data_IF_132668963796
#
_entry.id   IF_132668963796
#
_cell.length_a   1.000
_cell.length_b   1.000
_cell.length_c   1.000
_cell.angle_alpha   90.00
_cell.angle_beta   90.00
_cell.angle_gamma   90.00
#
_symmetry.space_group_name_H-M   'P 1'
#
loop_
_entity.id
_entity.type
_entity.pdbx_description
1 polymer ?
#
# COMPACT_ATOMS: atom_id res chain seq x y z
N UNK A 1 -19.11 -14.61 19.18
CA UNK A 1 -19.29 -13.10 18.71
C UNK A 1 -18.66 -12.73 17.35
N UNK A 2 -19.90 -12.56 16.54
CA UNK A 2 -18.84 -12.44 14.97
C UNK A 2 -17.68 -11.08 14.37
N UNK A 3 -17.35 -10.05 15.90
CA UNK A 3 -16.73 -9.22 15.59
C UNK A 3 -15.23 -9.82 16.24
N UNK A 4 -15.25 -10.72 16.70
CA UNK A 4 -13.75 -11.24 17.01
C UNK A 4 -13.61 -12.05 16.17
N UNK A 5 -14.28 -12.90 15.36
CA UNK A 5 -13.84 -13.50 13.82
C UNK A 5 -13.36 -12.97 12.74
N UNK A 6 -13.87 -11.50 13.13
CA UNK A 6 -13.63 -10.52 11.98
C UNK A 6 -12.19 -10.11 12.24
N UNK A 7 -12.16 -10.09 13.20
CA UNK A 7 -10.52 -9.23 13.93
C UNK A 7 -9.51 -10.47 13.81
N UNK A 8 -10.03 -11.85 13.36
CA UNK A 8 -9.13 -12.93 13.37
C UNK A 8 -8.72 -12.99 11.50
N UNK A 9 -9.95 -13.05 10.82
CA UNK A 9 -9.50 -12.65 9.05
C UNK A 9 -8.74 -11.52 9.04
N UNK A 10 -8.95 -10.74 9.74
CA UNK A 10 -7.90 -9.56 9.06
C UNK A 10 -6.70 -9.22 9.71
N UNK A 11 -5.92 -10.00 10.93
CA UNK A 11 -4.82 -10.99 11.02
C UNK A 11 -4.39 -11.93 10.42
N UNK A 12 -5.08 -12.86 9.55
CA UNK A 12 -4.99 -14.06 8.63
C UNK A 12 -4.66 -12.84 7.28
N UNK A 13 -5.26 -12.71 6.97
CA UNK A 13 -4.90 -11.80 5.39
C UNK A 13 -3.78 -10.76 5.77
N UNK A 14 -3.31 -9.97 6.94
CA UNK A 14 -2.18 -9.70 7.19
C UNK A 14 -1.10 -10.36 7.21
N UNK A 15 -1.31 -11.41 7.62
CA UNK A 15 -0.31 -12.85 8.09
C UNK A 15 0.38 -13.07 6.39
N UNK A 16 -1.17 -13.86 5.73
CA UNK A 16 -1.00 -13.82 3.93
C UNK A 16 0.07 -13.19 3.23
N UNK A 17 -0.35 -11.64 3.45
CA UNK A 17 0.13 -10.43 2.39
C UNK A 17 1.41 -10.44 3.14
N UNK A 18 2.22 -10.37 4.26
CA UNK A 18 3.43 -10.41 4.83
C UNK A 18 4.45 -11.22 4.55
N UNK A 19 3.42 -12.73 4.42
CA UNK A 19 4.31 -13.98 3.76
C UNK A 19 4.28 -13.86 2.48
N UNK A 20 3.94 -12.92 1.40
CA UNK A 20 3.82 -12.67 0.97
C UNK A 20 2.88 -13.62 -0.78
N UNK A 21 2.00 -13.93 -0.01
CA UNK A 21 0.28 -15.07 -0.17
C UNK A 21 -0.30 -14.02 -0.53
N UNK A 22 -0.08 -13.21 -1.62
CA UNK A 22 -0.75 -11.74 -1.85
C UNK A 22 -2.64 -12.28 -2.44
N UNK A 23 -2.49 -13.57 -3.23
CA UNK A 23 -3.66 -13.84 -3.45
C UNK A 23 -4.48 -14.31 -2.57
N UNK A 24 -4.07 -15.06 -1.64
CA UNK A 24 -4.94 -15.35 -0.05
C UNK A 24 -4.90 -14.14 0.46
N UNK A 25 -4.03 -12.95 0.56
CA UNK A 25 -4.54 -11.70 1.25
C UNK A 25 -6.29 -11.30 0.65
N UNK A 26 -6.24 -11.05 -0.60
CA UNK A 26 -6.97 -10.63 -1.27
C UNK A 26 -8.32 -11.57 -1.62
N UNK A 27 -8.42 -12.64 -1.39
CA UNK A 27 -9.93 -13.45 -1.23
C UNK A 27 -10.49 -13.02 0.20
N UNK A 28 -8.91 -13.14 0.94
CA UNK A 28 -9.67 -12.78 2.77
C UNK A 28 -10.56 -11.46 2.73
N UNK A 29 -9.75 -10.10 2.14
CA UNK A 29 -10.30 -8.97 2.91
C UNK A 29 -11.68 -8.98 1.83
N UNK A 30 -11.58 -9.76 0.63
CA UNK A 30 -13.09 -9.96 -0.44
C UNK A 30 -13.99 -10.35 0.50
N UNK A 31 -13.94 -11.21 1.03
CA UNK A 31 -14.90 -12.05 1.65
C UNK A 31 -15.14 -10.91 2.98
N UNK A 32 -14.12 -10.39 3.62
CA UNK A 32 -14.33 -9.57 5.01
C UNK A 32 -15.33 -8.39 4.65
N UNK A 33 -15.13 -7.76 3.21
CA UNK A 33 -15.80 -6.33 2.62
C UNK A 33 -17.37 -7.47 2.22
N UNK A 34 -17.93 -8.15 1.54
CA UNK A 34 -18.72 -9.14 1.22
C UNK A 34 -19.56 -9.07 2.90
N UNK A 35 -19.11 -9.53 3.75
CA UNK A 35 -19.64 -9.97 5.20
C UNK A 35 -20.16 -8.43 5.95
N UNK A 36 -19.17 -7.66 5.91
CA UNK A 36 -18.95 -6.14 6.42
C UNK A 36 -18.18 -5.12 6.30
N UNK A 37 -18.69 -4.55 5.36
CA UNK A 37 -18.23 -2.92 4.62
C UNK A 37 -18.47 -1.72 5.80
N UNK A 38 -18.33 -2.04 7.09
CA UNK A 38 -17.88 -0.81 7.86
C UNK A 38 -16.62 -0.40 8.09
N UNK A 39 -15.83 -1.72 7.95
CA UNK A 39 -14.20 -1.08 7.73
C UNK A 39 -13.62 -0.74 6.20
N UNK A 40 -14.12 0.22 6.59
CA UNK A 40 -13.28 1.04 4.87
C UNK A 40 -11.93 1.15 5.00
N UNK A 41 -11.09 0.63 5.55
CA UNK A 41 -9.77 0.71 5.52
C UNK A 41 -9.37 -0.81 5.13
N UNK A 42 -9.87 -1.98 4.85
CA UNK A 42 -10.28 -3.07 4.19
C UNK A 42 -9.70 -2.68 2.92
N UNK A 43 -10.38 -1.88 1.69
CA UNK A 43 -9.92 -1.06 0.92
C UNK A 43 -8.79 -1.21 0.34
N UNK A 44 -8.40 -0.26 1.32
CA UNK A 44 -6.79 -0.05 0.71
C UNK A 44 -5.62 -1.21 1.42
N UNK A 45 -6.30 -2.24 2.08
CA UNK A 45 -5.49 -3.05 1.97
C UNK A 45 -5.46 -4.73 0.87
N UNK A 46 -6.80 -4.22 0.26
CA UNK A 46 -7.08 -4.95 -0.95
C UNK A 46 -6.12 -4.61 -2.12
N UNK A 47 -6.47 -3.07 -2.20
CA UNK A 47 -5.14 -2.51 -3.01
C UNK A 47 -3.89 -2.72 -3.32
N UNK A 48 -3.45 -2.90 -2.20
CA UNK A 48 -2.15 -3.72 -1.47
C UNK A 48 -1.85 -4.34 -2.14
N UNK A 49 -2.88 -5.39 -2.22
CA UNK A 49 -2.79 -7.03 -2.30
C UNK A 49 -2.83 -7.20 -4.23
N UNK A 50 -4.04 -6.30 -4.91
CA UNK A 50 -3.76 -6.35 -6.06
C UNK A 50 -2.90 -5.25 -6.90
N UNK A 51 -2.15 -4.19 -6.08
CA UNK A 51 -1.06 -3.58 -6.83
C UNK A 51 0.35 -5.07 -6.32
N UNK A 52 0.45 -5.69 -5.50
CA UNK A 52 1.48 -7.14 -5.26
C UNK A 52 1.23 -8.18 -6.45
N UNK A 53 -0.34 -8.04 -6.87
CA UNK A 53 -0.48 -9.08 -8.09
C UNK A 53 -0.12 -8.29 -9.66
N UNK A 54 0.05 -7.17 -9.39
CA UNK A 54 0.27 -6.55 -10.63
C UNK A 54 -0.86 -6.15 -11.78
N UNK A 55 -2.06 -6.24 -10.58
CA UNK A 55 -3.54 -5.55 -10.79
C UNK A 55 -3.89 -4.19 -10.68
N UNK A 56 -2.67 -3.04 -11.57
CA UNK A 56 -2.73 -1.64 -11.15
C UNK A 56 -4.22 -0.76 -11.23
N UNK A 57 -5.04 -1.69 -12.03
CA UNK A 57 -6.47 -0.81 -12.20
C UNK A 57 -7.27 -0.95 -11.28
N UNK A 58 -7.16 -2.44 -11.28
CA UNK A 58 -7.70 -2.79 -9.55
C UNK A 58 -7.91 -2.30 -8.63
N UNK A 59 -6.46 -1.64 -8.27
CA UNK A 59 -5.65 -1.73 -6.96
C UNK A 59 -5.61 0.19 -7.16
N UNK A 60 -5.99 0.43 -7.95
CA UNK A 60 -6.09 2.16 -7.80
C UNK A 60 -7.69 1.62 -8.01
N UNK A 61 -8.56 1.43 -8.25
CA UNK A 61 -10.07 1.37 -8.16
C UNK A 61 -10.65 1.44 -6.61
N UNK A 62 -10.07 -0.03 -6.31
CA UNK A 62 -9.83 0.13 -5.01
C UNK A 62 -9.79 0.56 -3.81
N UNK A 63 -8.53 1.49 -3.83
CA UNK A 63 -7.55 2.56 -3.16
C UNK A 63 -8.77 3.49 -3.20
N UNK A 64 -8.93 4.09 -4.34
CA UNK A 64 -10.37 4.94 -3.88
C UNK A 64 -11.84 4.99 -3.16
N UNK A 65 -12.06 3.71 -2.91
CA UNK A 65 -12.99 3.48 -2.24
C UNK A 65 -12.78 3.31 -0.29
N UNK A 66 -11.48 3.14 -0.69
CA UNK A 66 -10.81 3.38 1.10
C UNK A 66 -10.92 5.03 1.47
N UNK A 67 -10.87 4.99 3.18
CA UNK A 67 -10.50 6.64 3.55
C UNK A 67 -9.04 6.73 2.94
N UNK A 68 -9.34 8.51 2.74
CA UNK A 68 -8.06 8.93 2.04
C UNK A 68 -6.80 9.50 3.45
N UNK A 69 -5.98 8.31 3.45
CA UNK A 69 -4.84 7.66 4.33
C UNK A 69 -3.37 8.24 3.77
N UNK A 70 -2.55 8.47 4.55
CA UNK A 70 -0.94 8.11 3.90
C UNK A 70 -0.52 7.04 3.41
N UNK A 71 -1.27 6.05 4.14
CA UNK A 71 -1.17 4.44 2.84
C UNK A 71 -1.85 4.34 1.32
N UNK A 72 -3.03 5.22 1.28
CA UNK A 72 -3.71 5.09 0.38
C UNK A 72 -3.02 6.29 -0.27
N UNK A 73 -2.13 6.95 0.07
CA UNK A 73 -1.29 7.72 -0.81
C UNK A 73 0.05 7.05 -1.24
N UNK A 74 0.46 6.02 -0.29
CA UNK A 74 1.78 5.52 -1.08
C UNK A 74 0.94 4.20 -2.11
N UNK A 75 0.26 4.11 -2.17
CA UNK A 75 -0.19 3.02 -2.76
C UNK A 75 -0.50 3.60 -3.71
N UNK A 76 -1.06 4.68 -4.01
CA UNK A 76 -1.47 5.47 -5.46
C UNK A 76 -0.40 5.81 -5.96
N UNK A 77 0.57 6.22 -5.65
CA UNK A 77 1.97 6.92 -5.97
C UNK A 77 2.63 5.57 -6.44
N UNK A 78 2.94 4.65 -6.00
CA UNK A 78 3.54 3.09 -6.78
C UNK A 78 2.01 2.96 -7.89
N UNK A 79 1.14 2.81 -7.67
CA UNK A 79 0.65 2.58 -8.91
C UNK A 79 0.41 3.35 -10.27
N UNK A 80 0.37 4.78 -10.26
CA UNK A 80 0.51 6.03 -11.03
C UNK A 80 1.79 5.71 -11.54
N UNK A 81 3.03 5.34 -11.20
CA UNK A 81 4.37 5.10 -11.88
C UNK A 81 3.85 3.34 -12.34
N UNK A 82 3.41 2.47 -12.06
CA UNK A 82 3.47 1.52 -12.80
C UNK A 82 2.37 1.68 -14.04
N UNK A 83 1.54 2.65 -13.74
CA UNK A 83 0.77 3.00 -15.59
C UNK A 83 1.22 3.73 -16.11
N UNK A 84 2.71 4.77 -15.74
CA UNK A 84 2.79 5.70 -16.32
C UNK A 84 1.80 7.11 -16.63
N UNK A 85 1.03 7.36 -15.17
CA UNK A 85 0.76 8.73 -14.96
C UNK A 85 0.98 9.66 -14.33
N UNK A 86 1.79 10.28 -15.21
CA UNK A 86 2.83 11.35 -14.83
C UNK A 86 1.79 12.53 -13.86
N UNK A 87 0.78 12.88 -14.64
CA UNK A 87 0.56 13.78 -13.62
C UNK A 87 -0.41 13.52 -11.91
N UNK A 88 -0.94 12.59 -12.26
CA UNK A 88 -1.11 11.84 -10.49
C UNK A 88 0.22 11.41 -10.02
N UNK A 89 1.29 10.88 -10.38
CA UNK A 89 2.49 10.44 -9.86
C UNK A 89 2.97 11.72 -9.31
N UNK A 90 2.93 13.35 -9.78
CA UNK A 90 3.36 14.40 -9.29
C UNK A 90 2.65 14.84 -8.45
N UNK A 91 0.91 14.75 -8.54
CA UNK A 91 0.12 15.19 -7.36
C UNK A 91 0.26 14.54 -5.75
N UNK A 92 0.20 12.96 -6.29
CA UNK A 92 0.81 12.28 -5.21
C UNK A 92 2.15 12.43 -4.44
N UNK A 93 3.26 12.32 -5.00
CA UNK A 93 4.24 12.72 -4.54
C UNK A 93 4.38 14.16 -3.75
N UNK A 94 3.69 15.12 -4.06
CA UNK A 94 3.55 16.46 -3.12
C UNK A 94 2.61 16.05 -1.75
N UNK A 95 1.88 14.96 -1.61
CA UNK A 95 1.12 15.16 -0.74
C UNK A 95 1.64 13.84 0.23
N UNK A 96 2.72 13.25 0.18
CA UNK A 96 4.17 12.56 0.70
C UNK A 96 4.43 13.71 2.12
N UNK A 97 5.00 12.79 2.66
CA UNK A 97 5.17 13.73 4.19
C UNK A 97 6.39 13.27 4.47
N UNK A 98 7.15 13.70 6.01
CA UNK A 98 8.59 13.45 6.49
C UNK A 98 8.16 12.05 7.35
N UNK A 99 7.31 11.39 7.42
CA UNK A 99 7.23 10.47 8.17
C UNK A 99 8.26 9.38 7.30
N UNK A 100 8.60 8.19 8.31
CA UNK A 100 9.61 6.78 8.03
C UNK A 100 8.91 6.09 6.70
N UNK A 101 7.68 5.85 6.99
CA UNK A 101 6.81 5.16 5.75
C UNK A 101 7.10 5.75 4.12
N UNK A 102 6.52 7.19 4.22
CA UNK A 102 6.54 8.20 3.68
C UNK A 102 8.25 7.96 2.82
N UNK A 103 9.33 8.36 3.32
CA UNK A 103 10.55 8.40 2.84
C UNK A 103 11.03 7.41 2.42
N UNK A 104 10.64 5.70 3.72
CA UNK A 104 10.78 4.25 2.42
C UNK A 104 10.01 4.58 1.05
N UNK A 105 9.14 4.65 1.02
CA UNK A 105 8.01 5.16 -0.29
C UNK A 105 8.95 5.55 -1.15
N UNK A 106 9.41 6.94 -1.01
CA UNK A 106 10.39 7.49 -1.89
C UNK A 106 11.67 6.85 -2.66
N UNK A 107 12.12 6.38 -1.06
CA UNK A 107 13.46 5.24 -1.55
C UNK A 107 13.52 4.44 -2.72
N UNK A 108 12.56 3.48 -1.81
CA UNK A 108 11.96 2.53 -3.03
C UNK A 108 11.12 3.11 -4.66
N UNK A 109 10.69 4.13 -4.87
CA UNK A 109 10.47 4.41 -6.03
C UNK A 109 11.90 5.03 -6.56
N UNK A 110 12.52 5.78 -5.72
CA UNK A 110 14.20 6.08 -6.81
C UNK A 110 14.71 4.71 -7.38
N UNK A 111 14.27 3.70 -6.07
CA UNK A 111 15.50 2.72 -6.63
C UNK A 111 14.79 1.52 -7.81
N UNK A 112 13.02 1.88 -8.29
CA UNK A 112 12.63 1.23 -9.05
C UNK A 112 12.89 2.12 -10.69
N UNK A 113 13.43 3.58 -10.25
CA UNK A 113 13.88 4.10 -11.25
C UNK A 113 15.03 4.43 -11.62
N UNK A 114 15.73 3.55 -11.24
CA UNK A 114 17.52 3.31 -11.21
C UNK A 114 17.90 3.93 -10.68
N UNK A 115 17.36 5.12 -9.94
CA UNK A 115 18.24 5.91 -9.20
C UNK A 115 18.49 5.23 -7.72
N UNK A 116 19.57 4.37 -8.02
CA UNK A 116 19.98 3.94 -6.68
C UNK A 116 20.65 4.94 -5.50
N UNK A 117 21.79 5.49 -5.74
CA UNK A 117 22.10 6.37 -4.78
C UNK A 117 21.43 7.21 -4.28
N UNK A 118 20.14 7.93 -4.78
CA UNK A 118 19.22 9.01 -4.15
C UNK A 118 18.78 7.76 -2.99
N UNK A 119 18.13 6.58 -3.32
CA UNK A 119 17.47 5.19 -2.34
C UNK A 119 18.56 5.01 -1.29
N UNK A 120 19.81 5.21 -1.75
CA UNK A 120 20.79 4.62 -0.74
C UNK A 120 20.74 5.53 0.05
N UNK A 121 20.82 7.01 -0.21
CA UNK A 121 20.91 8.25 0.67
C UNK A 121 19.81 8.27 1.48
N UNK A 122 18.54 8.02 1.40
CA UNK A 122 17.62 8.05 2.08
C UNK A 122 17.46 6.46 3.38
N UNK A 123 17.92 5.46 2.52
CA UNK A 123 18.00 4.39 3.69
C UNK A 123 18.67 4.46 4.53
N UNK A 124 20.48 5.11 4.16
CA UNK A 124 21.58 5.27 4.85
C UNK A 124 20.99 6.56 6.23
N UNK A 125 20.41 7.51 5.81
CA UNK A 125 20.12 8.42 6.66
C UNK A 125 19.27 7.81 7.77
N UNK A 126 17.95 7.14 7.70
CA UNK A 126 16.98 6.38 8.74
C UNK A 126 17.44 5.60 9.54
N UNK A 127 18.57 4.12 9.17
CA UNK A 127 19.23 3.62 9.78
C UNK A 127 20.10 4.07 10.63
N UNK A 128 20.81 5.77 10.59
CA UNK A 128 21.70 6.16 11.82
C UNK A 128 21.01 6.84 12.51
N UNK A 129 19.81 7.29 12.00
CA UNK A 129 18.83 8.21 13.10
C UNK A 129 17.98 7.01 14.26
N UNK A 130 17.39 5.75 13.58
CA UNK A 130 16.97 4.81 14.46
C UNK A 130 17.59 3.81 15.18
N UNK A 131 19.03 4.04 15.40
CA UNK A 131 19.96 3.07 15.92
C UNK A 131 19.32 3.46 17.65
#
# INVERSE_FOLDING_TARGET
NGTAIQDLELWLAFAAFHAGDYQRASDVYEDLLQKDSRNSQIYIYLACCYFMLGKYDEAEHTALKGPKSSLQTRVLFHVSHKQNDEEKFSNLHRQLQDTIQDQMCLASMNYMKNQYQEALDIYKRYLIENR
#
